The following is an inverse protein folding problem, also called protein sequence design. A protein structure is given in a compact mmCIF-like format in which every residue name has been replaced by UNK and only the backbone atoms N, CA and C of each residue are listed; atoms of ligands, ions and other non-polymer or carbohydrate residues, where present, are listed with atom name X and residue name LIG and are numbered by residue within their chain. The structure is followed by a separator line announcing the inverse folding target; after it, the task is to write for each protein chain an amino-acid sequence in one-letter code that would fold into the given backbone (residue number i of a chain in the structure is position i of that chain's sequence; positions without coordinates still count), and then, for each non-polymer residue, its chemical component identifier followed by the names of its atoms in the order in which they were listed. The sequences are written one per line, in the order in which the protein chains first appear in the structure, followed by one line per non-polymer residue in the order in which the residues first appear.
data_IF_202545279737
#
_entry.id   IF_202545279737
#
_cell.length_a   1.000
_cell.length_b   1.000
_cell.length_c   1.000
_cell.angle_alpha   90.00
_cell.angle_beta   90.00
_cell.angle_gamma   90.00
#
_symmetry.space_group_name_H-M   'P 1'
#
loop_
_entity.id
_entity.type
_entity.pdbx_description
1 polymer ?
#
# COMPACT_ATOMS: atom_id res chain seq x y z
N UNK A 1 -11.80 4.39 46.42
CA UNK A 1 -11.02 5.10 45.33
C UNK A 1 -10.40 3.88 44.54
N UNK A 2 -10.93 2.45 44.55
CA UNK A 2 -9.90 1.78 43.88
C UNK A 2 -11.04 1.02 42.97
N UNK A 3 -11.52 1.47 42.38
CA UNK A 3 -12.91 0.85 41.53
C UNK A 3 -12.25 1.03 39.98
N UNK A 4 -10.92 2.34 39.83
CA UNK A 4 -10.34 2.19 38.26
C UNK A 4 -9.19 1.46 37.95
N UNK A 5 -9.17 0.38 38.70
CA UNK A 5 -7.47 -0.29 38.11
C UNK A 5 -8.25 -1.61 37.60
N UNK A 6 -9.00 -2.08 37.65
CA UNK A 6 -9.49 -3.44 36.69
C UNK A 6 -10.32 -2.73 35.43
N UNK A 7 -9.48 -1.61 34.23
CA UNK A 7 -9.57 -2.01 33.67
C UNK A 7 -9.50 -3.26 32.59
N UNK A 8 -10.54 -3.64 32.83
CA UNK A 8 -10.09 -5.38 31.78
C UNK A 8 -9.24 -4.79 30.30
N UNK A 9 -7.77 -5.35 30.44
CA UNK A 9 -7.21 -5.09 28.86
C UNK A 9 -7.99 -5.77 28.01
N UNK A 10 -8.96 -5.27 27.46
CA UNK A 10 -9.61 -5.56 26.05
C UNK A 10 -8.02 -6.54 25.23
N UNK A 11 -8.23 -7.43 24.58
CA UNK A 11 -6.72 -8.01 23.39
C UNK A 11 -7.06 -7.02 22.45
N UNK A 12 -6.05 -6.02 22.22
CA UNK A 12 -6.64 -5.43 21.03
C UNK A 12 -5.52 -5.54 19.92
N UNK A 13 -6.54 -5.86 18.77
CA UNK A 13 -6.11 -7.07 17.55
C UNK A 13 -5.65 -5.88 16.22
N UNK A 14 -4.63 -6.05 15.37
CA UNK A 14 -4.95 -4.79 14.04
C UNK A 14 -4.59 -6.16 13.11
N UNK A 15 -5.71 -5.71 12.00
CA UNK A 15 -5.52 -6.72 10.98
C UNK A 15 -5.30 -6.11 9.78
N UNK A 16 -4.15 -6.13 8.99
CA UNK A 16 -3.72 -5.66 7.66
C UNK A 16 -4.56 -6.38 6.79
N UNK A 17 -5.07 -4.74 6.43
CA UNK A 17 -6.25 -5.37 5.47
C UNK A 17 -5.80 -4.91 3.81
N UNK A 18 -7.00 -4.21 2.98
CA UNK A 18 -6.23 -3.35 1.27
C UNK A 18 -6.86 -2.67 1.45
N UNK A 19 -7.02 -1.32 0.77
CA UNK A 19 -7.14 -0.56 -0.02
C UNK A 19 -7.91 -0.71 -0.55
N UNK A 20 -9.65 -0.75 -0.16
CA UNK A 20 -10.60 -0.85 -1.91
C UNK A 20 -10.88 -2.88 -1.25
N UNK A 21 -10.43 -3.06 0.12
CA UNK A 21 -11.54 -4.13 0.90
C UNK A 21 -12.71 -3.44 1.16
N UNK A 22 -13.65 -3.07 1.00
CA UNK A 22 -14.52 -2.53 1.01
C UNK A 22 -16.15 -2.90 0.37
N UNK A 23 -16.91 -2.04 -0.24
CA UNK A 23 -18.33 -2.76 -0.74
C UNK A 23 -18.28 -2.94 -1.83
N UNK A 24 -17.01 -1.76 -2.26
CA UNK A 24 -16.45 -2.56 -3.75
C UNK A 24 -15.89 -3.15 -4.59
N UNK A 25 -15.27 -4.19 -3.68
CA UNK A 25 -14.16 -4.97 -3.62
C UNK A 25 -14.98 -6.06 -4.55
N UNK A 26 -13.86 -6.75 -5.83
CA UNK A 26 -14.15 -7.19 -6.79
C UNK A 26 -13.27 -8.23 -7.23
N UNK A 27 -12.05 -8.02 -6.61
CA UNK A 27 -11.17 -9.27 -6.78
C UNK A 27 -10.96 -10.36 -5.21
N UNK A 28 -10.77 -11.18 -5.61
CA UNK A 28 -10.61 -12.53 -4.98
C UNK A 28 -9.82 -11.99 -3.52
N UNK A 29 -8.53 -11.35 -3.70
CA UNK A 29 -7.63 -10.92 -2.92
C UNK A 29 -8.46 -9.18 -1.83
N UNK A 30 -9.18 -8.49 -2.63
CA UNK A 30 -10.26 -7.68 -1.77
C UNK A 30 -10.95 -8.32 -0.94
N UNK A 31 -12.19 -9.12 -1.65
CA UNK A 31 -13.35 -10.12 -1.18
C UNK A 31 -12.50 -10.58 0.02
N UNK A 32 -11.35 -11.45 -0.05
CA UNK A 32 -11.10 -12.22 1.38
C UNK A 32 -10.24 -11.34 2.52
N UNK A 33 -9.82 -10.22 1.87
CA UNK A 33 -9.44 -9.35 2.98
C UNK A 33 -10.75 -8.74 3.66
N UNK A 34 -11.54 -8.01 3.08
CA UNK A 34 -12.94 -8.12 3.12
C UNK A 34 -14.23 -8.79 4.19
N UNK A 35 -13.64 -10.27 4.02
CA UNK A 35 -14.56 -11.13 5.25
C UNK A 35 -13.61 -11.14 6.58
N UNK A 36 -12.49 -11.41 6.34
CA UNK A 36 -11.37 -10.88 7.12
C UNK A 36 -11.39 -10.20 8.29
N UNK A 37 -11.88 -8.80 7.97
CA UNK A 37 -12.77 -7.73 8.07
C UNK A 37 -13.61 -7.61 9.11
N UNK A 38 -14.59 -7.88 8.39
CA UNK A 38 -16.18 -8.48 8.39
C UNK A 38 -15.81 -9.43 9.47
N UNK A 39 -15.14 -10.45 9.75
CA UNK A 39 -14.84 -11.37 10.61
C UNK A 39 -14.43 -10.40 11.99
N UNK A 40 -13.33 -9.72 11.94
CA UNK A 40 -12.62 -9.34 12.67
C UNK A 40 -13.83 -8.47 13.96
N UNK A 41 -15.06 -7.42 12.92
CA UNK A 41 -15.72 -6.28 13.19
C UNK A 41 -16.73 -7.05 14.63
N UNK A 42 -16.70 -8.32 14.22
CA UNK A 42 -17.67 -9.35 14.44
C UNK A 42 -17.50 -9.92 16.03
N UNK A 43 -16.15 -9.67 16.15
CA UNK A 43 -15.40 -9.97 17.55
C UNK A 43 -15.77 -9.07 18.65
N UNK A 44 -15.83 -8.85 20.23
CA UNK A 44 -15.97 -8.37 21.06
C UNK A 44 -14.64 -7.89 21.75
N UNK A 45 -13.58 -7.35 20.60
CA UNK A 45 -12.53 -7.52 20.57
C UNK A 45 -12.04 -5.68 20.47
N UNK A 46 -11.03 -4.88 20.94
CA UNK A 46 -10.59 -3.77 20.66
C UNK A 46 -9.86 -3.75 19.19
N UNK A 47 -10.18 -3.66 18.00
CA UNK A 47 -9.96 -3.82 16.79
C UNK A 47 -9.42 -2.57 15.76
N UNK A 48 -8.61 -2.83 15.01
CA UNK A 48 -8.01 -2.34 14.14
C UNK A 48 -7.90 -2.58 12.89
N UNK A 49 -8.62 -2.18 11.75
CA UNK A 49 -8.75 -2.50 10.46
C UNK A 49 -7.96 -1.74 9.82
N UNK A 50 -6.82 -2.25 9.38
CA UNK A 50 -6.05 -1.05 9.03
C UNK A 50 -5.35 -1.40 6.75
N UNK A 51 -6.01 -0.46 6.39
CA UNK A 51 -5.92 -1.11 5.31
C UNK A 51 -4.82 0.19 4.15
N UNK A 52 -3.61 -0.38 3.94
CA UNK A 52 -3.00 0.27 3.08
C UNK A 52 -2.84 -0.21 1.40
N UNK A 53 -2.57 1.08 0.91
CA UNK A 53 -2.50 0.75 -0.63
C UNK A 53 -1.03 0.58 -0.66
N UNK A 54 -0.80 1.19 -1.95
CA UNK A 54 0.28 0.37 -2.71
C UNK A 54 1.60 0.37 -1.35
N UNK A 55 2.24 -0.52 -0.63
CA UNK A 55 3.44 -0.51 0.35
C UNK A 55 4.55 -0.63 -0.43
N UNK A 56 5.44 0.39 -0.49
CA UNK A 56 6.81 0.06 -0.67
C UNK A 56 7.92 0.28 0.06
N UNK A 57 9.19 -0.25 -0.03
CA UNK A 57 10.39 0.04 0.68
C UNK A 57 10.69 -1.92 0.89
N UNK A 58 11.99 -1.81 1.23
CA UNK A 58 12.52 -3.04 1.05
C UNK A 58 12.06 -4.43 1.36
N UNK A 59 12.15 -5.72 0.57
CA UNK A 59 11.29 -6.63 1.20
C UNK A 59 10.16 -7.11 0.63
N UNK A 60 9.95 -6.27 -0.02
CA UNK A 60 8.50 -5.72 -0.39
C UNK A 60 8.22 -7.06 -2.14
N UNK A 61 7.35 -7.77 -2.06
CA UNK A 61 7.63 -8.33 -3.76
C UNK A 61 6.97 -7.71 -4.78
N UNK A 62 6.04 -6.94 -4.41
CA UNK A 62 5.45 -6.24 -5.44
C UNK A 62 6.58 -4.82 -5.68
N UNK A 63 6.79 -4.48 -4.75
CA UNK A 63 8.02 -3.38 -4.73
C UNK A 63 9.28 -3.99 -6.10
N UNK A 64 9.77 -5.04 -5.41
CA UNK A 64 10.77 -6.05 -6.19
C UNK A 64 10.10 -5.94 -8.21
N UNK A 65 8.92 -6.24 -8.13
CA UNK A 65 8.31 -6.41 -9.47
C UNK A 65 8.75 -5.40 -10.01
N UNK A 66 7.93 -4.00 -9.75
CA UNK A 66 7.88 -2.81 -10.45
C UNK A 66 9.22 -2.55 -10.58
N UNK A 67 10.78 -2.76 -9.15
CA UNK A 67 11.85 -2.19 -9.82
C UNK A 67 11.99 -2.61 -10.96
N UNK A 68 11.95 -4.01 -11.21
CA UNK A 68 13.00 -4.87 -12.52
C UNK A 68 11.99 -4.34 -13.51
N UNK A 69 10.97 -3.50 -13.60
CA UNK A 69 10.11 -3.20 -14.73
C UNK A 69 10.75 -2.11 -14.87
N UNK A 70 10.72 -1.04 -13.87
CA UNK A 70 11.95 0.03 -14.07
C UNK A 70 12.78 0.41 -14.68
N UNK A 71 13.65 -0.74 -14.16
CA UNK A 71 15.16 -1.11 -14.95
C UNK A 71 15.50 -1.56 -16.31
N UNK A 72 14.12 -1.57 -17.02
CA UNK A 72 14.14 -2.05 -18.51
C UNK A 72 14.55 -0.92 -19.28
N UNK A 73 15.13 -0.78 -20.20
CA UNK A 73 15.57 0.29 -21.15
C UNK A 73 13.95 0.48 -21.80
N UNK A 74 13.34 0.22 -21.91
CA UNK A 74 11.72 0.34 -22.39
C UNK A 74 11.19 0.10 -21.19
N UNK A 75 10.63 0.97 -20.63
CA UNK A 75 9.55 0.90 -19.82
C UNK A 75 8.16 0.07 -20.00
N UNK A 76 7.95 -0.95 -19.42
CA UNK A 76 6.34 -1.54 -19.97
C UNK A 76 4.95 -0.78 -19.30
N UNK A 77 4.40 -0.10 -19.88
CA UNK A 77 3.10 0.36 -18.94
C UNK A 77 1.86 0.74 -19.48
N UNK A 78 0.71 -0.11 -18.84
CA UNK A 78 -0.46 -1.00 -19.19
C UNK A 78 -1.25 0.69 -19.64
N UNK A 79 -1.88 0.53 -20.65
CA UNK A 79 -3.13 1.59 -20.86
C UNK A 79 -2.40 2.82 -21.53
N UNK A 80 -1.97 3.87 -20.89
CA UNK A 80 -1.83 5.30 -20.69
C UNK A 80 -0.75 5.24 -19.72
N UNK A 81 -0.69 4.68 -18.41
CA UNK A 81 -0.24 4.84 -17.77
C UNK A 81 -0.74 5.97 -16.37
N UNK A 82 -1.76 6.33 -16.72
CA UNK A 82 -2.44 7.44 -15.90
C UNK A 82 -3.27 6.92 -14.82
N UNK A 83 -2.59 5.42 -14.33
CA UNK A 83 -3.93 5.14 -13.44
C UNK A 83 -3.21 5.74 -11.79
N UNK A 84 -3.96 6.34 -11.07
CA UNK A 84 -3.15 7.08 -10.32
C UNK A 84 -3.27 6.22 -9.19
N UNK A 85 -2.04 6.02 -8.22
CA UNK A 85 -1.55 5.59 -6.95
C UNK A 85 -1.22 6.58 -5.91
N UNK A 86 -1.19 5.94 -5.20
CA UNK A 86 -0.55 6.73 -3.65
C UNK A 86 0.35 6.04 -2.54
N UNK A 87 1.22 5.53 -3.47
CA UNK A 87 2.23 4.67 -2.44
C UNK A 87 2.36 5.31 -1.25
N UNK A 88 2.25 4.30 -0.18
CA UNK A 88 3.06 4.06 0.91
C UNK A 88 3.68 3.46 1.70
N UNK A 89 5.02 4.24 2.53
CA UNK A 89 6.34 3.73 2.79
C UNK A 89 6.02 2.85 3.67
N UNK A 90 6.74 1.75 3.62
CA UNK A 90 6.51 0.41 4.98
C UNK A 90 6.31 1.11 6.27
N UNK A 91 7.59 2.27 6.49
CA UNK A 91 7.57 2.72 8.35
C UNK A 91 6.52 3.63 8.26
N UNK A 92 5.69 4.48 7.45
CA UNK A 92 4.48 4.44 7.85
C UNK A 92 3.43 3.33 8.12
N UNK A 93 2.95 2.44 7.55
CA UNK A 93 2.49 0.95 7.93
C UNK A 93 2.77 0.75 9.25
N UNK A 94 4.24 0.44 9.43
CA UNK A 94 5.20 -0.14 10.43
C UNK A 94 4.67 1.11 11.96
N UNK A 95 4.73 2.34 11.61
CA UNK A 95 3.95 3.00 12.53
C UNK A 95 2.38 3.42 12.83
N UNK A 96 1.60 3.19 12.46
CA UNK A 96 -0.15 2.95 12.31
C UNK A 96 -0.23 1.77 12.73
N UNK A 97 0.32 0.66 12.24
CA UNK A 97 0.06 -0.85 13.61
C UNK A 97 0.72 -0.43 14.66
N UNK A 98 1.79 -0.03 15.62
CA UNK A 98 2.35 0.12 16.59
C UNK A 98 1.50 1.00 17.41
N UNK A 99 1.28 1.87 16.93
CA UNK A 99 0.02 3.17 17.36
C UNK A 99 -0.92 2.42 17.45
N UNK A 100 -1.96 1.65 16.69
CA UNK A 100 -2.52 1.31 17.01
C UNK A 100 -3.00 0.47 18.17
N UNK A 101 -2.26 -0.45 17.84
CA UNK A 101 -1.53 -1.47 19.11
C UNK A 101 -2.18 -0.97 20.74
N UNK A 102 -0.99 0.35 20.81
CA UNK A 102 -1.10 1.12 21.69
C UNK A 102 -2.18 2.08 22.09
N UNK A 103 -3.18 2.59 21.33
CA UNK A 103 -3.81 3.67 20.88
C UNK A 103 -4.94 3.28 22.46
N UNK A 104 -5.91 4.49 22.66
CA UNK A 104 -6.93 4.39 23.36
C UNK A 104 -8.24 4.68 23.06
N UNK A 105 -8.58 4.54 21.54
CA UNK A 105 -9.26 4.51 20.35
C UNK A 105 -9.11 2.76 20.22
N UNK A 106 -10.52 2.77 19.83
CA UNK A 106 -10.44 1.07 19.66
C UNK A 106 -11.62 1.05 18.04
N UNK A 107 -11.66 -0.12 17.63
CA UNK A 107 -12.86 -0.36 16.72
C UNK A 107 -12.99 0.74 15.30
N UNK A 108 -11.79 0.87 14.77
CA UNK A 108 -11.52 1.77 14.13
C UNK A 108 -10.85 1.08 12.64
N UNK A 109 -11.52 1.95 11.76
CA UNK A 109 -11.07 1.29 10.14
C UNK A 109 -10.15 2.08 9.16
N UNK A 110 -8.72 2.40 9.24
CA UNK A 110 -7.73 3.51 8.59
C UNK A 110 -7.20 3.50 7.67
N UNK A 111 -7.45 3.71 6.18
CA UNK A 111 -6.81 3.85 4.92
C UNK A 111 -5.64 4.34 5.06
N UNK A 112 -4.62 3.49 5.17
CA UNK A 112 -3.22 4.12 5.13
C UNK A 112 -2.39 4.05 3.83
N UNK A 113 -2.53 5.44 2.97
CA UNK A 113 -2.09 6.13 1.77
C UNK A 113 -0.54 6.91 1.89
N UNK A 114 0.32 7.11 1.47
CA UNK A 114 0.40 8.02 1.29
C UNK A 114 0.42 9.39 1.39
N UNK A 115 1.15 10.59 1.38
CA UNK A 115 1.06 11.96 1.11
C UNK A 115 0.59 12.63 -0.07
N UNK A 116 1.09 11.22 -0.83
CA UNK A 116 0.94 12.30 -2.72
C UNK A 116 0.29 10.89 -3.55
N UNK A 117 -0.29 11.74 -4.36
CA UNK A 117 -1.26 11.08 -5.52
C UNK A 117 -0.13 11.11 -6.98
N UNK A 118 0.51 9.99 -7.19
CA UNK A 118 1.16 10.01 -8.87
C UNK A 118 0.41 8.79 -9.86
N UNK A 119 0.84 9.03 -10.77
CA UNK A 119 0.70 8.23 -11.92
C UNK A 119 1.56 7.20 -12.06
N UNK A 120 0.96 5.91 -12.56
CA UNK A 120 1.66 4.33 -12.26
C UNK A 120 3.30 4.82 -13.65
N UNK A 121 3.46 5.50 -14.04
CA UNK A 121 3.82 5.95 -15.36
C UNK A 121 5.40 6.45 -14.57
N UNK A 122 4.85 7.73 -13.53
CA UNK A 122 5.48 8.72 -12.69
C UNK A 122 6.13 7.67 -11.60
N UNK A 123 5.40 6.40 -10.87
CA UNK A 123 6.24 5.87 -10.32
C UNK A 123 7.20 4.88 -10.95
N UNK A 124 6.35 4.51 -11.63
CA UNK A 124 7.92 3.74 -12.50
C UNK A 124 9.30 3.94 -12.92
N UNK A 125 8.79 5.64 -13.02
CA UNK A 125 10.62 6.39 -13.12
C UNK A 125 11.20 6.81 -11.97
N UNK A 126 10.29 7.65 -11.07
CA UNK A 126 10.67 7.45 -9.63
C UNK A 126 11.63 6.33 -9.26
N UNK A 127 11.11 4.86 -9.57
CA UNK A 127 11.50 3.79 -9.06
C UNK A 127 13.10 4.11 -9.66
N UNK A 128 12.96 3.98 -11.10
CA UNK A 128 14.14 4.25 -12.03
C UNK A 128 15.29 5.14 -11.38
N UNK A 129 14.59 6.02 -11.29
CA UNK A 129 15.92 7.36 -10.93
C UNK A 129 16.30 6.76 -9.68
N UNK A 130 15.41 6.37 -8.31
CA UNK A 130 15.91 5.46 -7.03
C UNK A 130 16.99 4.27 -7.59
N UNK A 131 17.51 3.95 -8.35
CA UNK A 131 18.24 2.91 -8.40
C UNK A 131 19.47 3.37 -9.46
N UNK A 132 19.46 4.85 -9.52
CA UNK A 132 20.85 5.81 -10.88
C UNK A 132 20.35 5.63 -11.60
N UNK A 133 19.31 5.03 -12.54
CA UNK A 133 19.20 5.05 -14.26
C UNK A 133 18.09 6.41 -14.65
N UNK A 134 18.67 6.84 -15.43
CA UNK A 134 18.53 7.70 -16.26
C UNK A 134 16.75 7.43 -16.79
N UNK A 135 16.01 8.59 -17.13
CA UNK A 135 14.43 8.81 -17.73
C UNK A 135 14.83 7.30 -18.66
N UNK A 136 13.57 6.74 -18.77
CA UNK A 136 13.38 5.90 -19.96
C UNK A 136 11.63 5.90 -20.64
N UNK A 137 12.09 5.89 -21.82
CA UNK A 137 10.93 5.70 -22.49
C UNK A 137 9.90 4.72 -22.48
N UNK A 138 9.03 5.17 -22.65
CA UNK A 138 7.36 4.38 -21.82
C UNK A 138 7.10 3.66 -22.91
N UNK A 139 6.79 2.26 -23.04
CA UNK A 139 6.27 1.23 -23.95
C UNK A 139 4.70 0.81 -23.51
N UNK A 140 3.66 2.03 -23.98
CA UNK A 140 2.13 1.70 -23.31
C UNK A 140 1.89 0.26 -24.69
N UNK A 141 0.98 -0.67 -23.55
CA UNK A 141 0.46 -1.76 -23.93
C UNK A 141 -0.95 -1.10 -23.67
N UNK A 142 -1.47 -2.36 -24.73
CA UNK A 142 -3.17 -1.70 -24.48
C UNK A 142 -3.67 -2.79 -23.72
N UNK A 143 -4.16 -2.23 -22.58
CA UNK A 143 -4.93 -3.71 -21.48
C UNK A 143 -5.49 -4.33 -22.18
N UNK A 144 -6.15 -4.76 -23.34
CA UNK A 144 -6.24 -5.81 -23.67
C UNK A 144 -5.30 -6.82 -24.19
N UNK A 145 -4.28 -6.46 -24.67
CA UNK A 145 -3.02 -6.98 -24.87
C UNK A 145 -2.39 -7.10 -23.49
N UNK A 146 -2.26 -6.89 -22.28
CA UNK A 146 -2.06 -6.93 -21.30
C UNK A 146 -2.55 -7.82 -20.51
N UNK A 147 -3.69 -8.29 -20.76
CA UNK A 147 -4.45 -9.43 -20.34
C UNK A 147 -4.62 -10.60 -20.53
N UNK A 148 -4.02 -10.45 -22.03
CA UNK A 148 -4.18 -11.76 -23.04
C UNK A 148 -2.95 -12.23 -22.38
N UNK A 149 -1.59 -11.74 -22.41
CA UNK A 149 -0.44 -11.79 -21.70
C UNK A 149 -0.33 -12.56 -20.11
N UNK A 150 -1.59 -12.20 -19.63
CA UNK A 150 -1.49 -12.03 -18.12
C UNK A 150 -1.95 -13.33 -18.09
N UNK A 151 -3.27 -13.70 -19.32
CA UNK A 151 -4.00 -15.20 -19.10
C UNK A 151 -2.80 -16.03 -19.14
N UNK A 152 -2.03 -16.05 -20.41
CA UNK A 152 -1.11 -17.16 -20.53
C UNK A 152 0.35 -16.83 -19.65
N UNK A 153 0.66 -16.16 -19.06
CA UNK A 153 1.34 -15.74 -18.23
C UNK A 153 1.33 -16.23 -16.62
N UNK A 154 0.12 -17.06 -16.68
CA UNK A 154 -0.40 -17.15 -14.93
C UNK A 154 0.09 -17.80 -14.27
N UNK A 155 1.15 -18.77 -14.92
CA UNK A 155 1.68 -19.98 -14.26
C UNK A 155 3.32 -19.45 -14.11
N UNK A 156 4.19 -18.40 -14.69
CA UNK A 156 4.82 -18.12 -14.30
C UNK A 156 5.03 -16.58 -13.85
N UNK A 157 4.12 -15.78 -13.13
CA UNK A 157 4.62 -14.91 -12.38
C UNK A 157 2.88 -14.41 -11.77
N UNK A 158 2.94 -14.71 -10.31
CA UNK A 158 1.54 -14.56 -9.91
C UNK A 158 0.63 -13.15 -9.45
N UNK A 159 2.23 -12.35 -9.91
CA UNK A 159 2.02 -10.75 -9.40
C UNK A 159 1.07 -9.79 -10.97
N UNK A 160 1.52 -11.05 -12.02
CA UNK A 160 0.98 -10.74 -13.23
C UNK A 160 -0.58 -10.94 -13.57
N UNK A 161 -1.05 -11.34 -12.94
CA UNK A 161 -2.37 -12.12 -12.45
C UNK A 161 -3.46 -11.09 -13.44
N UNK A 162 -4.21 -11.48 -14.53
CA UNK A 162 -5.84 -10.71 -14.61
C UNK A 162 -6.06 -9.12 -13.64
N UNK A 163 -6.59 -10.27 -12.65
CA UNK A 163 -6.89 -9.37 -11.22
C UNK A 163 -6.29 -8.05 -10.53
N UNK A 164 -4.76 -8.39 -10.84
CA UNK A 164 -3.92 -7.75 -10.36
C UNK A 164 -3.96 -6.12 -11.33
N UNK A 165 -3.94 -6.66 -12.84
CA UNK A 165 -4.13 -5.46 -13.90
C UNK A 165 -5.20 -5.10 -13.59
N UNK A 166 -6.19 -5.41 -13.43
CA UNK A 166 -7.41 -4.30 -13.28
C UNK A 166 -7.36 -4.00 -11.96
N UNK A 167 -6.81 -4.67 -11.06
CA UNK A 167 -6.82 -3.74 -9.68
C UNK A 167 -5.71 -2.37 -10.08
N UNK A 168 -4.66 -2.25 -10.32
CA UNK A 168 -3.95 -1.63 -11.13
C UNK A 168 -4.71 -0.57 -11.67
N UNK A 169 -5.52 -0.84 -12.65
CA UNK A 169 -6.22 -0.10 -13.86
C UNK A 169 -7.10 0.84 -12.88
N UNK A 170 -7.42 1.28 -11.99
CA UNK A 170 -9.03 1.33 -11.09
C UNK A 170 -8.21 2.35 -10.29
N UNK A 171 -6.74 2.16 -10.02
CA UNK A 171 -6.02 2.68 -9.09
C UNK A 171 -6.49 2.63 -7.45
N UNK A 172 -5.47 2.89 -6.70
CA UNK A 172 -5.78 2.93 -5.46
C UNK A 172 -5.40 4.10 -4.62
N UNK A 173 -6.56 5.25 -4.37
CA UNK A 173 -5.77 6.46 -3.45
C UNK A 173 -6.88 6.40 -2.61
N UNK A 174 -6.77 7.36 -1.32
CA UNK A 174 -7.83 7.55 -0.35
C UNK A 174 -7.51 8.81 0.00
N UNK A 175 -8.19 9.58 1.56
CA UNK A 175 -8.06 10.64 1.72
C UNK A 175 -7.00 9.85 3.16
N UNK A 176 -6.01 11.35 3.40
CA UNK A 176 -5.00 10.88 3.69
C UNK A 176 -5.39 11.40 5.87
N UNK A 177 -6.23 12.27 5.30
CA UNK A 177 -6.47 12.91 6.50
C UNK A 177 -6.48 12.70 7.74
N UNK A 178 -7.31 11.46 7.69
CA UNK A 178 -7.41 10.53 9.22
C UNK A 178 -6.58 9.73 9.80
N UNK A 179 -5.48 9.36 7.81
CA UNK A 179 -4.04 9.28 8.91
C UNK A 179 -2.98 9.91 9.67
N UNK A 180 -2.96 11.51 9.06
CA UNK A 180 -2.57 12.33 9.64
C UNK A 180 -2.63 12.81 11.08
N UNK A 181 -4.55 12.96 11.10
CA UNK A 181 -4.55 13.32 12.20
C UNK A 181 -4.53 11.50 13.09
N UNK A 182 -4.23 10.57 13.02
CA UNK A 182 -4.11 9.40 13.73
C UNK A 182 -2.55 9.38 13.91
N UNK A 183 -2.04 9.69 13.19
CA UNK A 183 -0.26 9.50 13.49
C UNK A 183 0.55 10.84 14.08
N UNK A 184 -0.19 12.07 14.00
CA UNK A 184 0.09 13.32 14.26
C UNK A 184 1.31 13.95 13.27
N UNK A 185 1.57 13.34 12.44
CA UNK A 185 1.97 13.76 11.55
C UNK A 185 2.14 13.43 9.76
N UNK A 186 2.06 13.98 8.97
CA UNK A 186 2.50 13.66 7.59
C UNK A 186 2.87 12.12 7.13
N UNK A 187 2.55 11.32 6.23
CA UNK A 187 3.32 10.20 6.12
C UNK A 187 4.98 10.74 5.10
N UNK A 188 5.48 10.15 4.97
CA UNK A 188 6.71 9.95 4.02
C UNK A 188 6.39 10.57 2.68
N UNK A 189 6.75 11.65 1.80
CA UNK A 189 6.57 11.60 0.62
C UNK A 189 7.23 10.71 0.08
N UNK A 190 7.33 10.61 -1.49
CA UNK A 190 7.63 9.33 -2.64
C UNK A 190 8.58 10.05 -3.24
N UNK A 191 10.05 9.53 -2.19
CA UNK A 191 11.41 10.65 -2.95
C UNK A 191 12.26 9.06 -3.12
N UNK A 192 13.21 9.35 -4.57
CA UNK A 192 13.95 8.09 -5.16
C UNK A 192 14.80 7.43 -3.74
N UNK A 193 15.29 8.80 -2.81
CA UNK A 193 16.46 8.46 -1.95
C UNK A 193 15.54 7.46 -0.70
N UNK A 194 14.79 7.89 -0.52
CA UNK A 194 13.88 7.19 0.81
C UNK A 194 13.48 5.85 0.44
N UNK A 195 13.25 5.15 -1.10
CA UNK A 195 13.08 3.66 -1.27
C UNK A 195 13.85 2.90 -0.95
N UNK A 196 14.68 3.07 -0.84
CA UNK A 196 16.22 2.21 -0.10
C UNK A 196 16.74 2.74 1.09
N UNK A 197 16.30 4.03 1.68
CA UNK A 197 17.03 3.94 2.83
C UNK A 197 16.50 4.00 4.64
N UNK A 198 17.48 3.09 5.52
CA UNK A 198 16.18 2.64 6.49
C UNK A 198 16.27 4.20 6.95
N UNK A 199 15.16 4.46 6.81
CA UNK A 199 14.11 5.46 7.46
C UNK A 199 15.00 5.84 9.08
N UNK A 200 15.49 4.90 9.87
CA UNK A 200 15.83 5.11 11.13
C UNK A 200 17.23 6.16 11.21
N UNK A 201 18.03 6.58 10.14
CA UNK A 201 19.32 7.60 10.10
C UNK A 201 19.06 8.69 10.44
N UNK A 202 18.20 9.41 10.48
CA UNK A 202 17.91 11.14 9.89
C UNK A 202 17.87 11.51 11.11
N UNK A 203 17.75 10.86 12.21
CA UNK A 203 17.01 11.38 13.83
C UNK A 203 18.07 11.68 14.41
N UNK A 204 19.36 11.77 14.21
CA UNK A 204 20.27 12.71 14.77
C UNK A 204 20.61 14.27 14.31
N UNK A 205 20.62 14.85 15.33
CA UNK A 205 21.22 16.04 16.07
C UNK A 205 20.92 17.37 14.69
N UNK A 206 20.59 18.27 15.24
CA UNK A 206 20.68 19.75 15.63
C UNK A 206 19.71 19.97 16.91
#
# INVERSE_FOLDING_TARGET
MVSRLLARRRWSSAQISALGADEKAFSAYHLSKRAADDCLRSLDLDWFVLRPSLIYGRGGKSADLFMRLAALPLIPVIGDGQQKLQPVHIYDVVATVMQSLTSSEARQTLDISGNETITFAEWLQCLRQAQGLPKARLLHIPFPMAMAFARLGRHFNPLLQAENLRMLQKGCCADVRPLVQFLGRMPLTVEPRLLFSDAMSTGSCS
#
